data_IF_814343385219
#
_entry.id   IF_814343385219
#
_cell.length_a   1.000
_cell.length_b   1.000
_cell.length_c   1.000
_cell.angle_alpha   90.00
_cell.angle_beta   90.00
_cell.angle_gamma   90.00
#
_symmetry.space_group_name_H-M   'P 1'
#
loop_
_entity.id
_entity.type
_entity.pdbx_description
1 polymer ?
#
# COMPACT_ATOMS: atom_id res chain seq x y z
N UNK A 1 -3.32 34.27 20.78
CA UNK A 1 -2.07 33.73 20.01
C UNK A 1 -2.60 32.52 19.91
N UNK A 2 -1.40 31.83 19.00
CA UNK A 2 -1.76 30.42 18.71
C UNK A 2 -0.69 29.67 19.85
N UNK A 3 -1.55 28.24 19.81
CA UNK A 3 -1.34 27.80 21.08
C UNK A 3 -0.53 26.51 20.07
N UNK A 4 0.77 26.32 20.63
CA UNK A 4 2.09 25.65 20.32
C UNK A 4 1.86 24.00 20.75
N UNK A 5 2.06 23.12 20.02
CA UNK A 5 1.71 21.56 20.64
C UNK A 5 3.05 21.16 20.16
N UNK A 6 3.97 20.64 21.22
CA UNK A 6 5.63 20.05 20.51
C UNK A 6 5.21 18.81 20.66
N UNK A 7 5.52 17.95 19.72
CA UNK A 7 5.25 16.65 20.22
C UNK A 7 6.28 15.59 19.38
N UNK A 8 7.14 14.70 20.40
CA UNK A 8 7.85 13.76 19.94
C UNK A 8 7.37 12.12 19.28
N UNK A 9 7.10 12.38 18.55
CA UNK A 9 6.68 11.27 17.31
C UNK A 9 6.96 10.14 17.41
N UNK A 10 8.51 10.06 18.14
CA UNK A 10 9.23 8.76 18.20
C UNK A 10 8.37 8.12 19.69
N UNK A 11 8.08 8.69 20.19
CA UNK A 11 7.17 8.37 21.41
C UNK A 11 5.63 7.43 21.03
N UNK A 12 5.47 6.25 22.02
CA UNK A 12 4.38 5.58 21.42
C UNK A 12 2.49 6.71 21.99
N UNK A 13 2.98 7.20 23.14
CA UNK A 13 2.23 8.05 23.65
C UNK A 13 1.57 9.24 22.79
N UNK A 14 2.29 9.86 22.05
CA UNK A 14 2.08 11.31 21.06
C UNK A 14 0.97 11.44 20.57
N UNK A 15 0.21 10.13 20.22
CA UNK A 15 -1.60 10.15 19.65
C UNK A 15 -2.35 10.73 20.90
N UNK A 16 -2.34 10.01 22.47
CA UNK A 16 -2.89 9.93 23.56
C UNK A 16 -2.68 11.96 24.22
N UNK A 17 -1.06 11.87 24.06
CA UNK A 17 -0.92 13.26 24.23
C UNK A 17 -1.12 14.20 23.21
N UNK A 18 -1.82 14.43 21.99
CA UNK A 18 -1.76 15.05 21.23
C UNK A 18 -3.48 15.54 21.37
N UNK A 19 -4.29 13.86 21.54
CA UNK A 19 -6.20 14.47 22.07
C UNK A 19 -6.16 15.24 23.23
N UNK A 20 -5.14 14.89 24.43
CA UNK A 20 -5.34 15.85 25.83
C UNK A 20 -5.15 17.47 25.62
N UNK A 21 -3.91 17.45 24.59
CA UNK A 21 -3.26 19.08 24.63
C UNK A 21 -4.47 19.82 23.73
N UNK A 22 -5.37 18.76 22.57
CA UNK A 22 -6.18 19.16 21.89
C UNK A 22 -7.45 19.83 22.08
N UNK A 23 -7.86 18.68 23.33
CA UNK A 23 -8.99 18.81 23.97
C UNK A 23 -9.19 20.46 24.96
N UNK A 24 -8.00 20.66 25.27
CA UNK A 24 -7.77 21.91 26.14
C UNK A 24 -7.65 23.20 25.16
N UNK A 25 -7.59 22.87 24.13
CA UNK A 25 -7.65 24.23 23.35
C UNK A 25 -8.84 24.29 23.26
N UNK A 26 -9.30 26.13 23.02
CA UNK A 26 -10.26 26.56 23.18
C UNK A 26 -11.27 26.38 21.48
N UNK A 27 -12.55 26.01 20.97
CA UNK A 27 -12.50 26.40 19.92
C UNK A 27 -12.25 27.60 18.85
N UNK A 28 -11.98 27.43 17.92
CA UNK A 28 -11.63 29.02 17.04
C UNK A 28 -10.27 29.57 18.00
N UNK A 29 -9.48 28.83 18.66
CA UNK A 29 -8.46 29.39 18.89
C UNK A 29 -7.40 28.15 17.65
N UNK A 30 -6.14 29.12 17.02
CA UNK A 30 -5.04 28.60 16.32
C UNK A 30 -4.61 27.28 17.03
N UNK A 31 -4.00 26.51 16.61
CA UNK A 31 -3.27 25.32 16.88
C UNK A 31 -2.40 24.82 16.26
N UNK A 32 -0.70 25.20 16.63
CA UNK A 32 0.23 24.56 15.50
C UNK A 32 0.95 23.07 16.27
N UNK A 33 0.58 22.23 15.53
CA UNK A 33 1.28 20.87 16.12
C UNK A 33 2.94 20.69 15.37
N UNK A 34 3.86 21.19 16.06
CA UNK A 34 4.92 20.99 15.69
C UNK A 34 6.10 19.44 15.69
N UNK A 35 5.93 19.13 15.01
CA UNK A 35 6.45 17.42 14.72
C UNK A 35 7.89 17.79 14.39
N UNK A 36 8.94 17.39 14.89
CA UNK A 36 10.66 17.28 14.83
C UNK A 36 10.64 17.21 13.65
N UNK A 37 12.22 16.92 13.73
CA UNK A 37 13.07 16.19 12.54
C UNK A 37 13.19 14.27 12.90
N UNK A 38 12.26 14.18 12.59
CA UNK A 38 11.74 12.39 13.16
C UNK A 38 11.36 11.64 11.19
N UNK A 39 12.35 10.48 11.46
CA UNK A 39 11.79 9.46 9.90
C UNK A 39 10.26 9.33 10.45
N UNK A 40 9.34 9.57 9.41
CA UNK A 40 8.58 9.52 9.27
C UNK A 40 8.36 7.67 9.45
N UNK A 41 7.15 7.53 10.30
CA UNK A 41 6.65 5.99 10.34
C UNK A 41 5.18 6.06 10.04
N UNK A 42 4.44 5.44 9.67
CA UNK A 42 3.07 5.50 9.38
C UNK A 42 2.19 5.29 10.28
N UNK A 43 2.77 4.14 11.05
CA UNK A 43 1.61 3.88 12.43
C UNK A 43 1.94 5.13 13.38
N UNK A 44 3.15 5.73 13.66
CA UNK A 44 2.77 7.02 14.13
C UNK A 44 2.38 8.56 13.66
N UNK A 45 2.31 8.88 12.13
CA UNK A 45 2.01 10.10 11.52
C UNK A 45 0.15 9.89 11.47
N UNK A 46 0.19 8.79 10.91
CA UNK A 46 -1.52 8.39 10.55
C UNK A 46 -2.47 9.05 12.05
N UNK A 47 -2.20 8.08 13.00
CA UNK A 47 -3.01 8.49 14.32
C UNK A 47 -2.98 9.92 14.32
N UNK A 48 -1.70 10.96 14.41
CA UNK A 48 -1.93 11.96 14.93
C UNK A 48 -2.56 13.06 13.67
N UNK A 49 -2.64 12.57 12.93
CA UNK A 49 -3.46 13.50 11.99
C UNK A 49 -4.90 13.29 11.80
N UNK A 50 -5.42 11.96 11.83
CA UNK A 50 -6.92 11.95 12.05
C UNK A 50 -7.47 12.11 13.09
N UNK A 51 -6.45 12.54 14.05
CA UNK A 51 -6.80 12.84 15.64
C UNK A 51 -7.20 14.50 15.48
N UNK A 52 -6.00 15.28 14.56
CA UNK A 52 -6.04 16.10 14.05
C UNK A 52 -7.22 16.42 13.50
N UNK A 53 -7.58 16.03 12.26
CA UNK A 53 -8.86 16.16 11.21
C UNK A 53 -9.93 16.26 12.42
N UNK A 54 -9.98 15.08 13.01
CA UNK A 54 -11.32 14.82 13.92
C UNK A 54 -11.21 16.07 14.89
N UNK A 55 -10.85 17.07 15.41
CA UNK A 55 -10.86 17.99 16.21
C UNK A 55 -10.98 19.49 15.09
N UNK A 56 -10.56 19.56 13.97
CA UNK A 56 -10.95 20.37 12.60
C UNK A 56 -12.06 20.54 12.17
N UNK A 57 -12.73 19.32 12.35
CA UNK A 57 -14.48 18.74 11.88
C UNK A 57 -15.09 19.13 12.83
N UNK A 58 -14.60 19.65 14.66
CA UNK A 58 -14.79 20.21 15.45
C UNK A 58 -15.16 21.94 15.75
N UNK A 59 -14.24 22.65 14.82
CA UNK A 59 -14.26 23.62 14.72
C UNK A 59 -12.48 24.37 14.94
N UNK A 60 -11.61 23.64 15.28
CA UNK A 60 -10.60 24.02 16.18
C UNK A 60 -9.96 23.96 14.65
N UNK A 61 -9.23 25.83 14.24
CA UNK A 61 -8.08 25.92 13.72
C UNK A 61 -6.85 25.07 13.72
N UNK A 62 -6.44 24.06 13.42
CA UNK A 62 -5.51 23.29 13.35
C UNK A 62 -4.11 23.26 12.19
N UNK A 63 -3.05 23.46 12.35
CA UNK A 63 -1.81 23.36 11.25
C UNK A 63 -0.69 22.02 12.00
N UNK A 64 -0.31 21.70 10.93
CA UNK A 64 1.02 21.21 11.16
C UNK A 64 2.12 21.63 10.92
N UNK A 65 3.10 22.12 11.45
CA UNK A 65 4.38 22.68 10.99
C UNK A 65 5.58 21.72 10.93
N UNK A 66 6.35 20.84 10.37
CA UNK A 66 7.69 20.19 9.83
C UNK A 66 8.65 21.31 9.60
N UNK A 67 10.09 20.21 9.55
CA UNK A 67 11.04 20.74 8.85
C UNK A 67 10.48 21.06 7.63
N UNK A 68 10.92 22.08 6.79
CA UNK A 68 11.49 21.81 5.10
C UNK A 68 11.57 20.91 4.64
N UNK A 69 11.06 20.30 3.13
CA UNK A 69 11.52 19.34 2.26
C UNK A 69 11.44 17.70 3.18
N UNK A 70 11.42 17.76 4.78
CA UNK A 70 10.96 16.60 5.20
C UNK A 70 10.35 15.64 5.04
N UNK A 71 10.27 14.24 5.26
CA UNK A 71 8.91 12.99 5.03
C UNK A 71 8.16 13.66 5.56
N UNK A 72 8.38 14.39 7.01
CA UNK A 72 7.10 14.87 7.33
C UNK A 72 5.88 15.99 7.02
N UNK A 73 7.03 17.03 6.08
CA UNK A 73 6.34 17.80 5.29
C UNK A 73 5.09 17.23 4.79
N UNK A 74 5.49 15.87 3.81
CA UNK A 74 5.01 15.33 2.56
C UNK A 74 3.68 14.61 3.31
N UNK A 75 4.67 13.84 4.74
CA UNK A 75 3.41 13.23 5.10
C UNK A 75 2.11 13.80 5.73
N UNK A 76 2.03 14.86 6.23
CA UNK A 76 1.02 15.87 6.58
C UNK A 76 0.59 16.90 5.53
N UNK A 77 1.05 17.34 4.42
CA UNK A 77 0.86 18.31 3.42
C UNK A 77 0.07 18.39 3.23
N UNK A 78 -1.42 16.94 2.79
CA UNK A 78 -2.99 17.09 2.35
C UNK A 78 -3.63 17.81 3.81
N UNK A 79 -3.33 17.11 4.71
CA UNK A 79 -4.04 17.69 6.03
C UNK A 79 -4.00 18.94 6.17
N UNK A 80 -2.63 19.92 5.58
CA UNK A 80 -2.56 21.47 6.02
C UNK A 80 -3.20 22.05 4.64
N UNK A 81 -3.03 21.28 3.36
CA UNK A 81 -3.83 21.69 2.55
C UNK A 81 -4.84 21.59 1.99
N UNK A 82 -6.04 21.26 2.91
CA UNK A 82 -7.28 20.19 3.00
C UNK A 82 -7.75 19.35 1.80
N UNK A 83 -6.37 18.66 1.56
CA UNK A 83 -6.23 17.75 0.25
C UNK A 83 -5.84 16.36 0.33
N UNK A 84 -6.94 15.76 1.67
CA UNK A 84 -6.15 14.34 2.18
C UNK A 84 -7.25 13.49 1.39
N UNK A 85 -8.43 13.94 0.60
CA UNK A 85 -9.64 12.93 0.20
C UNK A 85 -9.07 13.01 -1.45
N UNK A 86 -9.29 11.49 -1.77
CA UNK A 86 -8.54 11.20 -3.47
C UNK A 86 -9.55 12.02 -4.35
N UNK A 87 -9.62 13.00 -5.11
CA UNK A 87 -9.58 13.83 -6.20
C UNK A 87 -9.50 13.13 -7.45
N UNK A 88 -10.49 12.09 -8.17
CA UNK A 88 -9.97 11.57 -9.31
C UNK A 88 -8.54 10.60 -9.52
N UNK A 89 -7.99 10.67 -10.30
CA UNK A 89 -6.56 9.93 -10.50
C UNK A 89 -5.76 9.90 -9.17
N UNK A 90 -5.37 9.30 -8.27
CA UNK A 90 -4.33 8.81 -7.24
C UNK A 90 -2.84 9.05 -7.76
N UNK A 91 -2.46 10.55 -8.36
CA UNK A 91 -0.76 10.55 -8.12
C UNK A 91 -0.17 10.59 -7.00
N UNK A 92 0.91 9.69 -6.83
CA UNK A 92 1.95 9.65 -5.84
C UNK A 92 1.77 8.99 -4.34
N UNK A 93 0.64 7.94 -4.28
CA UNK A 93 0.26 7.80 -3.38
C UNK A 93 1.06 6.88 -1.95
N UNK A 94 2.23 7.02 -2.12
CA UNK A 94 3.19 6.84 -0.98
C UNK A 94 3.61 7.89 0.04
N UNK A 95 3.82 7.94 1.05
CA UNK A 95 4.58 8.68 2.03
C UNK A 95 3.50 9.85 2.32
N UNK A 96 2.42 10.12 1.91
CA UNK A 96 1.34 11.01 2.43
C UNK A 96 0.00 10.32 3.55
N UNK A 97 -0.32 10.82 4.32
CA UNK A 97 -1.93 10.36 5.16
C UNK A 97 -2.85 10.62 3.86
N UNK A 98 -3.67 9.78 3.43
CA UNK A 98 -4.92 10.32 2.98
C UNK A 98 -6.24 9.42 3.83
N UNK A 99 -6.97 10.45 3.24
CA UNK A 99 -8.25 10.04 3.95
C UNK A 99 -9.73 9.50 2.93
N UNK A 100 -10.43 8.48 3.45
CA UNK A 100 -10.72 8.12 2.14
C UNK A 100 -12.40 8.11 3.60
N UNK A 101 -13.75 8.06 3.11
CA UNK A 101 -14.81 7.97 3.54
C UNK A 101 -15.83 6.86 3.09
N UNK A 102 -15.75 6.60 1.59
CA UNK A 102 -16.61 5.50 1.12
C UNK A 102 -15.88 5.01 -0.13
N UNK A 103 -16.86 3.54 -0.21
CA UNK A 103 -15.91 2.98 -1.11
C UNK A 103 -15.01 3.27 -2.68
N UNK A 104 -15.56 4.37 -2.97
CA UNK A 104 -15.40 4.95 -4.18
C UNK A 104 -13.83 5.26 -3.99
N UNK A 105 -13.56 6.27 -2.69
CA UNK A 105 -12.27 6.62 -2.48
C UNK A 105 -11.74 5.65 -2.08
N UNK A 106 -11.83 4.49 -1.17
CA UNK A 106 -11.30 3.48 -0.96
C UNK A 106 -10.41 2.63 -2.14
N UNK A 107 -10.96 2.49 -2.82
CA UNK A 107 -10.73 1.66 -4.02
C UNK A 107 -10.09 2.83 -5.26
N UNK A 108 -9.95 3.56 -5.30
CA UNK A 108 -9.19 4.73 -6.29
C UNK A 108 -7.51 4.60 -5.02
N UNK A 109 -7.50 4.64 -4.20
CA UNK A 109 -6.27 4.75 -3.34
C UNK A 109 -6.09 3.25 -2.94
N UNK A 110 -5.94 2.28 -2.85
CA UNK A 110 -5.81 0.71 -2.54
C UNK A 110 -5.05 0.39 -4.17
N UNK A 111 -6.29 0.42 -5.67
CA UNK A 111 -5.27 0.72 -6.46
C UNK A 111 -4.08 1.42 -6.78
N UNK A 112 -4.42 2.37 -6.45
CA UNK A 112 -2.76 3.45 -7.19
C UNK A 112 -2.19 3.00 -5.97
N UNK A 113 -2.27 2.68 -5.03
CA UNK A 113 -0.99 2.00 -3.80
C UNK A 113 -0.96 0.57 -4.48
N UNK A 114 -0.91 0.04 -4.99
CA UNK A 114 -0.77 -1.40 -5.52
C UNK A 114 -0.32 -1.39 -6.76
N UNK A 115 -0.71 -0.56 -7.62
CA UNK A 115 0.20 0.24 -9.12
C UNK A 115 1.46 0.85 -9.07
N UNK A 116 1.32 2.02 -7.85
CA UNK A 116 2.65 2.02 -7.63
C UNK A 116 3.87 1.09 -7.06
N UNK A 117 3.10 0.14 -6.09
CA UNK A 117 4.09 -0.74 -5.72
C UNK A 117 4.75 -1.54 -6.73
N UNK A 118 3.98 -1.84 -7.75
CA UNK A 118 4.20 -2.75 -8.92
C UNK A 118 4.99 -2.11 -10.20
N UNK A 119 5.07 -0.71 -10.28
CA UNK A 119 6.01 -0.12 -10.69
C UNK A 119 7.34 0.26 -10.04
N UNK A 120 7.05 -0.08 -8.34
CA UNK A 120 8.34 0.80 -7.90
C UNK A 120 9.32 -0.56 -7.61
N UNK A 121 8.78 -1.91 -7.92
CA UNK A 121 9.79 -3.34 -7.12
C UNK A 121 8.76 -4.45 -8.49
N UNK A 122 10.45 -5.26 -8.36
CA UNK A 122 9.85 -6.86 -8.82
C UNK A 122 9.23 -7.09 -7.64
N UNK A 123 7.78 -7.63 -7.51
CA UNK A 123 7.15 -8.52 -6.36
C UNK A 123 7.57 -10.17 -6.53
N UNK A 124 7.48 -10.58 -5.50
CA UNK A 124 7.69 -12.27 -5.52
C UNK A 124 5.92 -12.74 -5.73
N UNK A 125 5.85 -14.11 -5.89
CA UNK A 125 4.91 -14.60 -6.41
C UNK A 125 3.69 -14.51 -5.35
N UNK A 126 2.45 -13.75 -5.80
CA UNK A 126 1.11 -13.60 -5.18
C UNK A 126 1.19 -12.73 -4.17
N UNK A 127 2.11 -12.03 -3.71
CA UNK A 127 2.25 -10.72 -2.99
C UNK A 127 1.23 -9.69 -3.82
N UNK A 128 1.42 -8.84 -5.02
CA UNK A 128 0.67 -8.18 -5.35
C UNK A 128 -0.81 -8.55 -4.78
N UNK A 129 -1.76 -9.61 -5.61
CA UNK A 129 -2.78 -9.67 -5.34
C UNK A 129 -3.03 -9.93 -3.47
N UNK A 130 -2.35 -10.75 -2.57
CA UNK A 130 -2.16 -10.65 -1.17
C UNK A 130 -2.54 -9.60 -1.00
N UNK A 131 -1.84 -8.35 -1.07
CA UNK A 131 -1.80 -7.13 -0.77
C UNK A 131 -3.27 -6.28 -1.19
N UNK A 132 -3.26 -6.34 -2.48
CA UNK A 132 -4.45 -5.85 -2.67
C UNK A 132 -6.26 -6.59 -2.32
N UNK A 133 -5.94 -7.73 -2.05
CA UNK A 133 -6.70 -8.21 -1.05
C UNK A 133 -6.71 -7.72 0.09
N UNK A 134 -5.66 -7.54 1.50
CA UNK A 134 -5.72 -7.39 2.42
C UNK A 134 -5.76 -5.96 2.53
N UNK A 135 -5.51 -4.87 1.75
CA UNK A 135 -5.93 -3.70 1.85
C UNK A 135 -7.80 -3.46 1.36
N UNK A 136 -7.85 -4.11 0.93
CA UNK A 136 -9.54 -3.73 0.70
C UNK A 136 -10.28 -4.54 1.36
N UNK A 137 -9.79 -5.05 2.02
CA UNK A 137 -10.31 -5.59 3.16
C UNK A 137 -10.29 -5.38 4.68
N UNK A 138 -8.95 -4.65 5.24
CA UNK A 138 -8.54 -3.97 6.07
C UNK A 138 -9.33 -2.50 6.47
N UNK A 139 -9.36 -1.76 5.06
CA UNK A 139 -10.43 -0.41 4.50
C UNK A 139 -11.93 -0.72 4.61
N UNK A 140 -11.94 -1.97 4.27
CA UNK A 140 -13.28 -2.12 4.38
C UNK A 140 -14.01 -1.93 5.60
N UNK A 141 -13.20 -2.89 6.43
CA UNK A 141 -13.38 -2.65 7.76
C UNK A 141 -14.03 -1.51 8.15
N UNK A 142 -13.21 -0.83 8.21
CA UNK A 142 -13.43 0.67 8.19
C UNK A 142 -14.98 1.38 7.87
N UNK A 143 -14.86 1.22 6.55
CA UNK A 143 -16.43 1.69 6.16
C UNK A 143 -17.59 0.95 7.02
N UNK A 144 -16.83 -0.33 7.49
CA UNK A 144 -18.59 -1.03 7.77
C UNK A 144 -18.56 -0.63 9.37
N UNK A 145 -17.69 -0.29 10.18
CA UNK A 145 -17.19 -0.21 11.99
C UNK A 145 -17.08 0.94 12.49
N UNK A 146 -16.55 2.00 11.21
CA UNK A 146 -16.23 3.62 12.23
C UNK A 146 -17.53 4.27 12.09
N UNK A 147 -18.23 4.61 12.79
CA UNK A 147 -18.88 5.25 13.70
C UNK A 147 -20.55 5.22 13.50
N UNK A 148 -21.53 4.92 14.17
CA UNK A 148 -22.79 5.16 14.11
C UNK A 148 -23.50 6.53 13.88
N UNK A 149 -22.69 7.42 13.62
CA UNK A 149 -23.46 8.90 13.34
C UNK A 149 -23.20 9.09 12.28
N UNK A 150 -22.72 8.28 10.96
CA UNK A 150 -22.62 8.62 9.33
C UNK A 150 -21.40 9.15 8.91
N UNK A 151 -20.43 9.35 9.78
CA UNK A 151 -19.16 9.88 9.37
C UNK A 151 -17.88 8.83 8.96
N UNK A 152 -17.76 7.82 8.49
CA UNK A 152 -16.86 6.88 8.59
C UNK A 152 -15.79 7.22 7.43
N UNK A 153 -14.66 7.72 8.65
CA UNK A 153 -13.09 8.25 7.75
C UNK A 153 -12.30 7.28 8.61
N UNK A 154 -11.93 6.96 7.30
CA UNK A 154 -10.88 6.06 7.45
C UNK A 154 -9.05 6.69 6.81
N UNK A 155 -8.28 6.60 7.81
CA UNK A 155 -6.60 7.26 7.40
C UNK A 155 -5.78 6.42 6.96
N UNK A 156 -5.30 6.65 6.00
CA UNK A 156 -4.11 5.58 5.55
C UNK A 156 -2.85 6.20 4.97
N UNK A 157 -1.51 5.72 5.26
CA UNK A 157 -0.81 6.20 4.70
C UNK A 157 0.08 4.59 4.61
N UNK A 158 0.62 4.41 3.24
CA UNK A 158 1.84 3.69 3.08
C UNK A 158 3.52 4.33 2.59
N UNK A 159 4.22 3.22 2.75
CA UNK A 159 5.48 3.71 2.56
C UNK A 159 6.60 2.74 2.23
N UNK A 160 6.97 2.69 0.95
CA UNK A 160 8.17 1.81 0.24
C UNK A 160 9.54 1.72 0.72
N UNK A 161 9.95 1.30 1.22
CA UNK A 161 11.47 1.38 1.64
C UNK A 161 12.07 0.24 0.44
N UNK A 162 12.71 1.23 -0.15
CA UNK A 162 13.61 0.47 -1.18
C UNK A 162 14.75 -0.72 -1.11
N UNK A 163 15.69 0.02 -0.18
CA UNK A 163 16.54 -1.01 0.05
C UNK A 163 16.37 -2.41 0.20
N UNK A 164 15.14 -2.25 1.43
CA UNK A 164 14.90 -3.15 2.22
C UNK A 164 13.88 -3.82 1.09
N UNK A 165 13.28 -3.67 0.09
CA UNK A 165 12.18 -4.26 -0.50
C UNK A 165 11.09 -4.30 0.15
N UNK A 166 10.75 -3.30 1.02
CA UNK A 166 9.57 -3.35 2.54
C UNK A 166 8.71 -2.05 2.18
N UNK A 167 7.54 -2.51 2.05
CA UNK A 167 6.29 -1.82 2.13
C UNK A 167 6.03 -2.05 3.65
N UNK A 168 5.39 -0.32 4.13
CA UNK A 168 4.94 -0.28 5.61
C UNK A 168 3.72 0.32 5.33
N UNK A 169 2.82 -0.29 5.87
CA UNK A 169 1.21 0.65 5.57
C UNK A 169 0.57 0.62 7.19
N UNK A 170 -0.06 1.71 7.49
CA UNK A 170 -1.05 1.87 8.70
C UNK A 170 -2.56 2.41 8.04
N UNK A 171 -3.40 2.02 9.08
CA UNK A 171 -4.84 2.31 8.21
C UNK A 171 -5.33 2.40 9.98
N UNK A 172 -5.94 3.26 10.13
CA UNK A 172 -6.85 4.01 11.04
C UNK A 172 -7.85 4.63 11.21
N UNK A 173 -8.58 4.55 12.00
CA UNK A 173 -10.18 5.07 12.24
C UNK A 173 -10.42 5.23 13.70
N UNK A 174 -10.95 6.46 13.91
CA UNK A 174 -12.14 6.83 15.33
C UNK A 174 -12.75 6.41 15.18
N UNK A 175 -13.33 4.66 14.69
CA UNK A 175 -14.47 4.26 14.94
C UNK A 175 -15.00 3.96 16.13
N UNK A 176 -16.21 2.21 16.39
CA UNK A 176 -16.39 1.57 17.56
C UNK A 176 -15.29 0.82 18.34
N UNK A 177 -13.96 0.55 17.56
CA UNK A 177 -13.19 -0.50 18.02
C UNK A 177 -13.65 -1.98 17.76
N UNK A 178 -12.57 -2.74 18.02
CA UNK A 178 -12.94 -4.44 17.51
C UNK A 178 -13.55 -5.03 18.64
N UNK A 179 -13.59 -4.57 19.70
CA UNK A 179 -13.95 -5.12 20.86
C UNK A 179 -15.89 -4.95 20.73
N UNK A 180 -15.95 -3.89 20.10
CA UNK A 180 -17.55 -3.29 20.50
C UNK A 180 -18.10 -3.83 19.11
N UNK A 181 -17.38 -3.98 17.97
CA UNK A 181 -17.85 -4.58 17.03
C UNK A 181 -18.76 -6.00 17.34
N UNK A 182 -17.96 -6.67 18.22
CA UNK A 182 -18.62 -7.73 18.46
C UNK A 182 -20.15 -7.45 19.23
N UNK A 183 -20.58 -6.84 19.92
CA UNK A 183 -21.76 -6.46 19.84
C UNK A 183 -23.10 -7.26 19.82
N UNK A 184 -23.90 -8.07 20.51
CA UNK A 184 -24.66 -8.62 20.02
C UNK A 184 -24.55 -9.99 19.50
N UNK A 185 -23.07 -10.23 19.58
CA UNK A 185 -22.65 -11.65 19.07
C UNK A 185 -22.33 -13.39 20.54
N UNK A 186 -21.93 -13.96 20.20
CA UNK A 186 -21.34 -14.65 21.06
C UNK A 186 -20.16 -14.61 21.73
N UNK A 187 -19.61 -13.43 21.01
CA UNK A 187 -18.34 -13.26 21.92
C UNK A 187 -18.21 -11.43 22.34
N UNK A 188 -19.31 -10.95 22.72
CA UNK A 188 -19.71 -9.64 23.37
C UNK A 188 -19.09 -9.89 24.77
N UNK A 189 -19.06 -10.68 25.70
CA UNK A 189 -18.34 -10.72 26.86
C UNK A 189 -16.82 -10.70 26.89
N UNK A 190 -15.86 -10.98 25.73
CA UNK A 190 -14.54 -11.08 25.65
C UNK A 190 -14.05 -9.21 26.29
N UNK A 191 -13.02 -9.52 26.63
CA UNK A 191 -12.25 -8.29 27.02
C UNK A 191 -11.28 -7.90 25.72
N UNK A 192 -10.50 -6.71 26.10
CA UNK A 192 -10.40 -5.74 24.39
C UNK A 192 -9.08 -7.03 23.84
N UNK A 193 -8.57 -7.45 24.84
CA UNK A 193 -6.98 -8.42 24.24
C UNK A 193 -7.54 -9.81 23.92
N UNK A 194 -8.48 -10.12 24.25
CA UNK A 194 -9.65 -11.55 23.73
C UNK A 194 -10.04 -11.18 22.63
N UNK A 195 -10.77 -9.80 22.28
CA UNK A 195 -11.47 -9.67 21.18
C UNK A 195 -10.28 -9.55 20.38
N UNK A 196 -9.05 -8.61 20.34
CA UNK A 196 -8.44 -8.41 19.15
C UNK A 196 -7.51 -9.72 18.35
N UNK A 197 -7.57 -10.50 19.49
CA UNK A 197 -6.72 -12.45 19.13
C UNK A 197 -7.56 -12.69 18.66
N UNK A 198 -9.12 -12.69 18.80
CA UNK A 198 -10.43 -13.59 18.36
C UNK A 198 -10.70 -13.34 16.87
N UNK A 199 -10.26 -11.69 16.67
CA UNK A 199 -10.14 -11.13 15.12
C UNK A 199 -9.19 -11.73 14.45
N UNK A 200 -8.31 -12.01 14.91
CA UNK A 200 -6.81 -12.17 13.73
C UNK A 200 -7.34 -14.14 13.77
N UNK A 201 -8.13 -14.60 14.43
CA UNK A 201 -8.67 -16.01 13.72
C UNK A 201 -9.85 -16.58 12.92
N UNK A 202 -9.34 -17.58 12.31
CA UNK A 202 -10.07 -18.09 10.98
C UNK A 202 -11.43 -17.85 11.15
N UNK A 203 -12.29 -17.35 10.23
CA UNK A 203 -13.50 -17.36 10.32
C UNK A 203 -14.58 -16.64 11.56
N UNK A 204 -13.87 -16.02 12.06
CA UNK A 204 -14.40 -14.95 13.01
C UNK A 204 -15.08 -13.91 12.50
N UNK A 205 -16.41 -13.64 12.66
CA UNK A 205 -17.10 -12.47 12.23
C UNK A 205 -17.84 -12.10 13.08
N UNK A 206 -18.66 -10.76 13.08
CA UNK A 206 -19.92 -10.28 14.39
C UNK A 206 -21.28 -10.75 13.21
N UNK A 207 -21.49 -11.29 12.38
CA UNK A 207 -22.48 -12.31 11.85
C UNK A 207 -22.63 -11.14 10.26
N UNK A 208 -22.08 -9.90 10.01
CA UNK A 208 -22.50 -8.99 9.19
C UNK A 208 -20.69 -8.98 7.41
N UNK A 209 -19.72 -10.20 7.97
CA UNK A 209 -19.14 -10.63 6.84
C UNK A 209 -18.28 -11.89 7.20
N UNK A 210 -17.83 -12.77 6.45
CA UNK A 210 -17.14 -13.90 6.10
C UNK A 210 -16.06 -13.91 7.21
N UNK A 211 -15.35 -12.97 7.94
CA UNK A 211 -14.65 -13.01 9.06
C UNK A 211 -12.98 -13.56 8.81
N UNK A 212 -12.63 -13.31 7.44
CA UNK A 212 -11.46 -13.70 6.96
C UNK A 212 -10.26 -12.41 6.88
N UNK A 213 -10.72 -11.17 7.06
CA UNK A 213 -10.18 -10.16 6.94
C UNK A 213 -8.85 -9.63 7.28
N UNK A 214 -8.96 -9.65 8.54
CA UNK A 214 -7.95 -9.78 9.84
C UNK A 214 -6.40 -11.22 9.93
N UNK A 215 -7.57 -11.85 9.63
CA UNK A 215 -7.03 -13.27 9.64
C UNK A 215 -6.46 -13.56 8.41
N UNK A 216 -6.39 -13.38 7.45
CA UNK A 216 -5.99 -13.03 6.09
C UNK A 216 -4.44 -12.33 6.25
N UNK A 217 -4.94 -11.35 6.48
CA UNK A 217 -3.60 -10.40 6.71
C UNK A 217 -2.27 -11.01 7.75
N UNK A 218 -3.06 -11.46 8.77
CA UNK A 218 -1.97 -12.35 9.84
C UNK A 218 -1.28 -13.39 9.05
N UNK A 219 -2.08 -14.50 8.24
CA UNK A 219 -1.63 -15.41 7.70
C UNK A 219 -1.11 -15.18 6.43
N UNK A 220 -0.77 -13.97 5.65
CA UNK A 220 -0.04 -13.10 4.74
C UNK A 220 1.11 -12.66 5.68
N UNK A 221 1.14 -11.54 6.09
CA UNK A 221 2.66 -11.72 7.16
C UNK A 221 3.21 -12.56 7.72
N UNK A 222 2.82 -13.77 8.29
CA UNK A 222 3.19 -15.58 8.57
C UNK A 222 3.93 -15.79 7.43
N UNK A 223 3.39 -16.09 5.86
CA UNK A 223 4.28 -16.45 5.08
C UNK A 223 5.53 -15.19 4.73
N UNK A 224 5.39 -14.48 4.64
CA UNK A 224 6.39 -13.41 4.31
C UNK A 224 6.87 -13.13 5.65
N UNK A 225 7.47 -14.32 6.33
CA UNK A 225 8.91 -14.23 6.85
C UNK A 225 8.89 -13.13 8.20
N UNK A 226 9.56 -12.27 7.33
CA UNK A 226 9.89 -10.74 8.01
C UNK A 226 9.04 -9.86 7.77
N UNK A 227 7.60 -9.97 7.81
CA UNK A 227 6.39 -9.53 7.86
C UNK A 227 6.67 -9.09 9.36
N UNK A 228 5.52 -8.06 9.69
CA UNK A 228 5.13 -7.83 11.10
C UNK A 228 3.76 -6.98 10.96
N UNK A 229 3.08 -7.21 11.89
CA UNK A 229 1.23 -6.96 12.41
C UNK A 229 1.61 -6.45 13.65
N UNK A 230 0.82 -4.45 13.59
CA UNK A 230 0.87 -4.42 15.11
C UNK A 230 -0.81 -3.83 15.02
N UNK A 231 -1.80 -4.63 15.63
CA UNK A 231 -3.07 -3.91 15.65
C UNK A 231 -3.13 -3.42 17.41
N UNK A 232 -3.85 -2.20 17.49
CA UNK A 232 -4.60 -1.78 18.58
C UNK A 232 -5.65 -1.08 18.22
N UNK A 233 -6.53 -1.70 19.36
CA UNK A 233 -7.92 -1.66 19.78
C UNK A 233 -8.51 -1.46 20.63
N UNK A 234 -9.57 -0.39 21.22
CA UNK A 234 -10.12 -0.41 22.23
C UNK A 234 -9.26 -0.41 23.73
N UNK A 235 -8.14 -0.13 24.16
CA UNK A 235 -6.86 -0.13 24.72
C UNK A 235 -6.43 -1.51 25.06
N UNK A 236 -6.43 -2.10 24.32
CA UNK A 236 -5.58 -3.54 23.80
C UNK A 236 -4.26 -3.33 22.91
N UNK A 237 -3.57 -3.96 22.53
CA UNK A 237 -2.66 -4.15 21.55
C UNK A 237 -2.46 -5.97 20.66
N UNK A 238 -2.22 -5.91 19.66
CA UNK A 238 -1.86 -7.20 19.12
C UNK A 238 -0.35 -6.83 18.69
N UNK A 239 0.49 -7.71 18.95
CA UNK A 239 1.96 -7.82 17.90
C UNK A 239 2.21 -9.66 17.65
N UNK A 240 2.46 -9.08 16.36
CA UNK A 240 3.00 -10.55 15.89
C UNK A 240 4.41 -10.34 14.74
N UNK A 241 5.35 -11.07 14.95
CA UNK A 241 6.34 -10.73 14.00
C UNK A 241 6.92 -12.03 13.95
N UNK A 242 7.21 -12.71 13.21
CA UNK A 242 7.68 -13.96 12.43
C UNK A 242 8.88 -14.62 12.90
N UNK A 243 9.48 -13.38 12.70
CA UNK A 243 10.94 -13.51 12.74
C UNK A 243 11.41 -13.30 14.00
N UNK A 244 10.72 -12.62 14.96
CA UNK A 244 11.56 -12.17 15.88
C UNK A 244 10.64 -13.56 17.07
N UNK A 245 9.88 -14.22 16.83
CA UNK A 245 8.95 -15.14 17.74
C UNK A 245 8.36 -14.53 18.48
N UNK A 246 7.43 -13.40 17.87
CA UNK A 246 6.85 -12.66 18.64
C UNK A 246 5.11 -12.63 18.77
N UNK A 247 4.38 -13.45 19.08
CA UNK A 247 3.14 -13.02 18.95
C UNK A 247 2.17 -12.92 20.73
N UNK A 248 1.90 -12.26 20.79
CA UNK A 248 0.94 -11.50 21.99
C UNK A 248 -0.08 -10.56 21.76
N UNK A 249 -1.30 -10.90 22.73
CA UNK A 249 -2.13 -9.61 23.04
C UNK A 249 -2.05 -9.05 24.34
N UNK A 250 -2.13 -7.71 24.28
CA UNK A 250 -1.76 -7.65 26.03
C UNK A 250 -3.00 -6.02 25.90
N UNK A 251 -2.81 -5.92 27.53
CA UNK A 251 -3.60 -4.24 27.75
C UNK A 251 -2.25 -3.09 27.34
N UNK A 252 -3.10 -2.43 26.58
CA UNK A 252 -2.54 -0.97 26.32
C UNK A 252 -3.61 0.11 26.69
N UNK A 253 -3.02 1.44 26.94
CA UNK A 253 -3.88 2.84 27.14
C UNK A 253 -4.60 3.29 26.36
N UNK A 254 -5.96 3.57 26.31
CA UNK A 254 -7.17 3.83 25.61
C UNK A 254 -6.45 5.08 25.10
N UNK A 255 -6.88 5.71 23.72
CA UNK A 255 -6.65 6.84 23.22
C UNK A 255 -8.35 8.03 24.07
N UNK A 256 -7.31 9.20 24.57
CA UNK A 256 -8.07 9.87 25.63
C UNK A 256 -8.95 10.79 24.63
N UNK A 257 -10.47 10.89 25.04
CA UNK A 257 -11.21 11.44 24.33
C UNK A 257 -12.06 10.68 23.52
N UNK A 258 -11.60 9.28 22.79
CA UNK A 258 -11.93 8.77 22.01
C UNK A 258 -12.17 6.93 22.44
N UNK A 259 -13.62 6.33 22.21
CA UNK A 259 -13.90 5.41 23.13
C UNK A 259 -14.08 4.56 22.51
N UNK A 260 -13.42 4.34 20.82
CA UNK A 260 -13.55 3.32 19.97
C UNK A 260 -12.28 4.00 19.05
N UNK A 261 -11.04 3.31 18.46
CA UNK A 261 -10.19 3.51 17.81
C UNK A 261 -9.71 2.17 17.16
N UNK A 262 -9.50 2.09 15.96
CA UNK A 262 -8.64 0.82 15.72
C UNK A 262 -7.24 1.23 14.70
N UNK A 263 -6.52 1.30 14.67
CA UNK A 263 -5.41 1.45 14.25
C UNK A 263 -4.44 -0.13 13.69
N UNK A 264 -4.41 -0.33 12.68
CA UNK A 264 -3.70 -1.65 11.61
C UNK A 264 -2.37 -1.06 11.13
N UNK A 265 -1.63 -1.97 12.03
CA UNK A 265 -0.11 -1.36 11.10
C UNK A 265 1.20 -2.78 10.73
N UNK A 266 0.90 -2.98 9.43
CA UNK A 266 1.66 -4.23 9.29
C UNK A 266 2.66 -3.96 7.89
N UNK A 267 4.03 -4.77 7.89
CA UNK A 267 4.69 -4.30 6.99
C UNK A 267 5.34 -5.81 6.18
N UNK A 268 5.56 -5.91 5.25
CA UNK A 268 5.63 -6.89 4.14
C UNK A 268 7.01 -6.24 3.00
N UNK A 269 7.83 -8.15 3.19
CA UNK A 269 8.79 -7.83 2.10
C UNK A 269 8.59 -8.00 0.76
N UNK A 270 8.38 -7.53 -0.20
CA UNK A 270 7.91 -7.51 -1.36
C UNK A 270 8.50 -8.79 -2.12
N UNK A 271 10.01 -9.48 -1.78
CA UNK A 271 10.16 -10.56 -2.47
C UNK A 271 10.38 -11.71 -1.74
N UNK A 272 9.48 -11.55 -0.74
CA UNK A 272 8.79 -13.15 -0.15
C UNK A 272 7.63 -13.50 -0.67
N UNK A 273 7.46 -14.36 -1.25
CA UNK A 273 6.29 -15.34 -1.87
C UNK A 273 4.94 -14.99 -0.98
N UNK A 274 3.82 -14.22 -1.23
CA UNK A 274 2.81 -15.09 -0.37
C UNK A 274 1.66 -15.11 -1.69
N UNK A 275 1.28 -15.83 -1.71
CA UNK A 275 -0.16 -16.60 -2.29
C UNK A 275 -1.34 -16.60 -1.39
N UNK A 276 -2.60 -16.36 -2.28
CA UNK A 276 -3.88 -15.98 -1.33
C UNK A 276 -4.06 -17.87 -1.43
N UNK A 277 -4.13 -18.62 -2.27
CA UNK A 277 -4.13 -19.99 -2.62
C UNK A 277 -3.49 -20.84 -0.93
N UNK A 278 -2.24 -20.05 -0.56
CA UNK A 278 -1.44 -20.44 0.42
C UNK A 278 -2.36 -20.28 1.29
N UNK A 279 -3.33 -19.01 1.53
CA UNK A 279 -4.10 -19.07 2.80
C UNK A 279 -4.94 -19.22 2.78
N UNK A 280 -5.88 -19.29 1.40
CA UNK A 280 -7.25 -19.79 1.71
C UNK A 280 -7.55 -21.26 1.20
N UNK A 281 -6.78 -22.04 0.39
CA UNK A 281 -6.60 -22.95 0.11
C UNK A 281 -6.59 -22.86 -1.69
N UNK A 282 -5.99 -23.87 -2.28
CA UNK A 282 -5.82 -23.97 -3.63
C UNK A 282 -7.01 -23.76 -4.69
N UNK A 283 -8.50 -23.71 -4.29
CA UNK A 283 -9.19 -23.28 -5.18
C UNK A 283 -10.07 -21.95 -4.71
N UNK A 284 -9.24 -21.43 -3.93
CA UNK A 284 -9.57 -19.95 -3.87
C UNK A 284 -9.01 -18.91 -4.96
N UNK A 285 -10.09 -18.30 -5.98
CA UNK A 285 -9.42 -17.39 -6.67
C UNK A 285 -10.07 -15.78 -6.70
N UNK A 286 -9.25 -14.77 -5.87
CA UNK A 286 -9.82 -13.93 -5.68
C UNK A 286 -9.87 -13.03 -7.16
N UNK A 287 -10.97 -12.15 -7.36
CA UNK A 287 -11.30 -11.37 -8.72
C UNK A 287 -10.22 -10.32 -8.09
N UNK A 288 -9.54 -10.23 -9.34
CA UNK A 288 -8.30 -9.37 -9.29
C UNK A 288 -9.17 -8.21 -10.32
N UNK A 289 -9.98 -6.67 -9.74
CA UNK A 289 -10.08 -5.98 -10.44
C UNK A 289 -9.84 -5.06 -11.87
N UNK A 290 -8.30 -4.83 -10.79
CA UNK A 290 -7.33 -4.00 -11.92
C UNK A 290 -7.02 -5.49 -13.07
N UNK A 291 -6.79 -6.30 -13.24
CA UNK A 291 -6.60 -7.34 -14.07
C UNK A 291 -7.97 -7.67 -15.41
N UNK A 292 -9.02 -8.40 -14.43
CA UNK A 292 -10.35 -8.03 -15.21
C UNK A 292 -10.43 -7.06 -16.03
N UNK A 293 -10.80 -5.84 -15.38
CA UNK A 293 -10.54 -4.54 -16.60
C UNK A 293 -9.77 -3.92 -17.50
N UNK A 294 -8.66 -4.98 -17.26
CA UNK A 294 -7.62 -4.59 -18.59
C UNK A 294 -7.52 -5.84 -19.44
N UNK A 295 -7.77 -7.24 -19.43
CA UNK A 295 -8.09 -8.37 -19.80
C UNK A 295 -9.06 -7.92 -20.80
N UNK A 296 -8.25 -8.80 -22.34
CA UNK A 296 -9.15 -8.53 -23.44
C UNK A 296 -9.98 -10.31 -23.32
N UNK A 297 -10.83 -10.20 -24.52
CA UNK A 297 -11.52 -11.29 -24.53
C UNK A 297 -10.90 -12.52 -25.47
N UNK A 298 -9.66 -12.16 -25.44
CA UNK A 298 -8.56 -13.54 -25.58
C UNK A 298 -7.85 -14.25 -24.10
N UNK A 299 -8.44 -13.41 -22.81
CA UNK A 299 -7.37 -14.03 -21.64
C UNK A 299 -6.17 -12.77 -21.73
N UNK A 300 -5.82 -12.16 -22.84
CA UNK A 300 -4.38 -11.58 -22.73
C UNK A 300 -4.52 -9.87 -22.05
N UNK A 301 -3.60 -9.78 -20.78
CA UNK A 301 -3.36 -8.41 -20.14
C UNK A 301 -2.56 -7.42 -20.98
N UNK A 302 -3.95 -6.60 -21.24
CA UNK A 302 -3.57 -4.99 -21.97
C UNK A 302 -2.78 -4.32 -21.25
N UNK A 303 -1.79 -4.11 -21.48
CA UNK A 303 -0.75 -2.68 -20.91
C UNK A 303 -0.51 -1.53 -21.86
N UNK A 304 -0.94 -0.23 -21.14
CA UNK A 304 -0.79 0.86 -22.42
C UNK A 304 0.40 1.42 -21.79
N UNK A 305 1.28 1.70 -22.89
CA UNK A 305 3.05 2.15 -22.25
C UNK A 305 2.08 3.82 -22.44
N UNK A 306 1.66 4.27 -22.66
CA UNK A 306 1.32 5.40 -22.56
C UNK A 306 0.63 6.36 -21.24
N UNK A 307 -0.29 5.03 -21.10
CA UNK A 307 -0.82 5.39 -19.54
C UNK A 307 -0.34 5.02 -18.38
N UNK A 308 0.73 3.86 -18.37
CA UNK A 308 1.63 3.78 -17.50
C UNK A 308 3.42 4.54 -17.20
N UNK A 309 3.56 5.27 -18.56
CA UNK A 309 4.80 5.74 -18.13
C UNK A 309 4.43 6.93 -17.49
N UNK A 310 5.52 7.25 -16.69
CA UNK A 310 5.68 8.99 -16.19
C UNK A 310 6.53 10.19 -17.62
N UNK A 311 6.20 9.42 -18.86
CA UNK A 311 7.44 10.10 -19.99
C UNK A 311 7.82 8.97 -20.53
N UNK A 312 8.44 9.35 -21.63
CA UNK A 312 9.34 8.65 -22.52
C UNK A 312 10.36 8.69 -22.81
N UNK A 313 10.88 9.87 -22.05
CA UNK A 313 12.47 9.83 -21.76
C UNK A 313 13.33 9.45 -20.83
N UNK A 314 12.90 8.78 -20.00
CA UNK A 314 14.26 8.32 -18.86
C UNK A 314 14.21 6.51 -18.58
N UNK A 315 15.28 6.02 -18.55
CA UNK A 315 15.22 4.71 -17.91
C UNK A 315 14.72 4.56 -16.60
N UNK A 316 14.17 5.49 -15.96
CA UNK A 316 13.51 4.90 -14.67
C UNK A 316 11.83 4.84 -14.87
N UNK A 317 11.85 5.60 -15.93
CA UNK A 317 9.94 5.66 -16.51
C UNK A 317 9.76 4.38 -17.35
N UNK A 318 10.57 3.76 -17.53
CA UNK A 318 10.69 3.15 -18.73
C UNK A 318 10.91 1.56 -17.28
N UNK A 319 11.33 1.61 -16.79
CA UNK A 319 11.56 0.33 -15.66
C UNK A 319 10.52 0.50 -14.93
N UNK A 320 9.61 1.58 -14.63
CA UNK A 320 7.83 1.12 -13.70
C UNK A 320 7.21 0.40 -14.81
N UNK A 321 7.17 0.85 -15.91
CA UNK A 321 6.49 0.10 -16.96
C UNK A 321 6.65 -1.37 -16.84
N UNK A 322 8.07 -1.60 -16.98
CA UNK A 322 8.65 -2.97 -17.28
C UNK A 322 8.78 -3.86 -16.15
N UNK A 323 8.77 -3.02 -14.61
CA UNK A 323 8.03 -4.02 -14.05
C UNK A 323 6.70 -4.55 -13.80
N UNK A 324 5.88 -3.58 -13.92
CA UNK A 324 4.09 -4.02 -14.27
C UNK A 324 4.47 -5.39 -15.19
N UNK A 325 4.78 -5.24 -16.87
CA UNK A 325 5.42 -6.27 -17.24
C UNK A 325 5.47 -7.51 -16.59
N UNK A 326 6.65 -7.65 -16.30
CA UNK A 326 7.27 -8.77 -15.44
C UNK A 326 6.60 -8.96 -14.08
N UNK A 327 6.09 -8.43 -13.46
CA UNK A 327 5.18 -9.03 -12.50
C UNK A 327 3.99 -9.74 -12.97
N UNK A 328 3.06 -9.16 -13.83
CA UNK A 328 2.35 -10.23 -14.74
C UNK A 328 2.46 -11.17 -15.47
N UNK A 329 3.76 -11.36 -15.84
CA UNK A 329 4.07 -12.34 -16.55
C UNK A 329 4.73 -13.76 -15.40
N UNK A 330 5.81 -13.06 -14.88
CA UNK A 330 6.58 -14.22 -13.74
C UNK A 330 5.35 -14.36 -13.01
N UNK A 331 4.44 -13.49 -12.21
CA UNK A 331 3.52 -13.97 -11.14
C UNK A 331 2.20 -14.71 -11.21
N UNK A 332 1.85 -13.72 -11.88
CA UNK A 332 0.21 -14.23 -12.94
C UNK A 332 0.20 -15.26 -13.84
N UNK A 333 1.49 -15.06 -14.18
CA UNK A 333 1.41 -16.16 -16.16
C UNK A 333 0.32 -15.77 -16.92
N UNK A 334 0.54 -14.68 -17.00
CA UNK A 334 0.02 -13.53 -18.26
C UNK A 334 0.21 -13.47 -19.27
N UNK A 335 -0.78 -13.54 -20.56
CA UNK A 335 -0.19 -13.27 -21.24
C UNK A 335 -0.12 -11.71 -21.93
N UNK A 336 1.00 -10.85 -21.81
CA UNK A 336 0.53 -9.42 -22.01
C UNK A 336 0.63 -9.04 -23.36
N UNK A 337 -0.17 -8.20 -23.64
CA UNK A 337 -0.21 -7.47 -24.69
C UNK A 337 0.18 -6.10 -24.52
N UNK A 338 1.35 -5.56 -24.77
CA UNK A 338 2.33 -4.37 -24.43
C UNK A 338 1.78 -2.93 -25.74
N UNK A 339 0.94 -2.00 -25.27
CA UNK A 339 0.50 -1.44 -26.33
C UNK A 339 1.17 0.46 -26.13
N UNK A 340 2.14 0.39 -27.59
CA UNK A 340 2.75 1.73 -27.68
C UNK A 340 1.85 2.43 -28.12
N UNK A 341 0.43 2.30 -28.23
CA UNK A 341 -0.37 3.60 -29.29
C UNK A 341 -0.06 5.08 -28.15
N UNK A 342 0.19 5.58 -29.09
CA UNK A 342 0.10 7.36 -28.37
C UNK A 342 1.89 7.44 -28.30
N UNK A 343 2.74 6.55 -27.90
CA UNK A 343 4.07 6.94 -27.58
C UNK A 343 4.61 7.43 -29.44
N UNK A 344 4.26 8.76 -29.59
CA UNK A 344 4.83 9.01 -31.10
C UNK A 344 6.72 9.17 -31.02
N UNK A 345 7.11 9.40 -29.89
CA UNK A 345 8.96 9.40 -29.35
C UNK A 345 9.21 9.14 -28.14
N UNK A 346 10.05 8.25 -28.00
CA UNK A 346 10.65 7.83 -27.22
C UNK A 346 11.99 8.22 -27.22
N UNK A 347 12.98 7.85 -25.72
CA UNK A 347 14.65 7.80 -26.24
C UNK A 347 15.01 6.52 -26.31
N UNK A 348 16.42 6.08 -27.00
CA UNK A 348 17.15 5.10 -26.98
C UNK A 348 17.42 4.17 -25.59
N UNK A 349 17.30 4.80 -24.64
CA UNK A 349 17.48 4.28 -23.08
C UNK A 349 16.29 4.10 -22.91
N UNK A 350 15.25 4.64 -23.03
CA UNK A 350 13.94 4.12 -22.33
C UNK A 350 13.43 2.82 -23.28
N UNK A 351 13.66 2.75 -24.29
CA UNK A 351 13.40 1.33 -25.21
C UNK A 351 14.02 0.28 -24.66
N UNK A 352 15.59 0.92 -24.32
CA UNK A 352 16.33 -0.59 -24.03
C UNK A 352 15.71 -1.05 -22.50
N UNK A 353 15.85 0.00 -21.74
CA UNK A 353 15.05 -0.39 -20.25
C UNK A 353 14.24 -1.24 -20.59
N UNK A 354 13.32 -1.27 -21.39
CA UNK A 354 11.96 -1.37 -21.44
C UNK A 354 11.72 -3.04 -22.22
N UNK A 355 12.05 -2.80 -23.87
CA UNK A 355 11.70 -3.91 -24.29
C UNK A 355 12.98 -4.32 -24.68
N UNK A 356 14.44 -4.09 -24.86
CA UNK A 356 15.67 -4.90 -25.18
C UNK A 356 16.13 -5.29 -23.55
N UNK A 357 15.55 -4.97 -22.26
CA UNK A 357 15.59 -6.18 -21.49
C UNK A 357 14.97 -7.24 -21.03
N UNK A 358 13.19 -6.87 -21.45
CA UNK A 358 12.47 -8.42 -21.57
C UNK A 358 12.62 -8.94 -22.53
N UNK A 359 13.28 -8.57 -23.32
CA UNK A 359 13.47 -9.65 -24.60
C UNK A 359 14.71 -10.59 -23.69
N UNK A 360 15.84 -9.77 -23.48
CA UNK A 360 16.77 -11.04 -22.88
C UNK A 360 16.63 -11.72 -21.74
N UNK A 361 15.67 -10.82 -20.91
CA UNK A 361 15.38 -11.86 -19.65
C UNK A 361 14.71 -13.09 -20.07
N UNK A 362 13.51 -12.98 -20.89
CA UNK A 362 12.67 -13.88 -21.40
C UNK A 362 12.88 -14.97 -22.47
N UNK A 363 14.44 -14.48 -23.35
CA UNK A 363 14.65 -14.97 -24.81
C UNK A 363 13.58 -14.54 -25.33
N UNK A 364 14.21 -14.96 -27.12
CA UNK A 364 13.47 -14.60 -28.02
C UNK A 364 12.26 -15.42 -28.22
N UNK A 365 12.43 -16.19 -28.29
CA UNK A 365 11.21 -17.23 -28.18
C UNK A 365 9.93 -17.25 -27.11
N UNK A 366 10.78 -17.12 -25.81
CA UNK A 366 9.30 -17.41 -24.72
C UNK A 366 9.13 -15.93 -24.79
N UNK A 367 9.65 -14.73 -25.08
CA UNK A 367 9.31 -13.45 -24.80
C UNK A 367 8.03 -13.56 -26.37
N UNK A 368 8.47 -14.47 -27.32
CA UNK A 368 6.90 -14.15 -28.24
C UNK A 368 6.10 -14.79 -28.03
N UNK A 369 5.72 -16.01 -26.78
CA UNK A 369 4.63 -16.48 -26.68
C UNK A 369 4.43 -15.90 -24.93
N UNK A 370 4.88 -15.02 -24.00
CA UNK A 370 4.19 -14.21 -22.98
C UNK A 370 4.17 -12.88 -23.17
N UNK A 371 4.49 -12.41 -24.25
CA UNK A 371 4.27 -10.99 -24.80
C UNK A 371 4.25 -10.65 -26.08
N UNK A 372 3.32 -9.95 -26.35
CA UNK A 372 2.98 -9.63 -27.81
C UNK A 372 2.71 -7.76 -27.57
N UNK A 373 3.65 -7.26 -28.25
CA UNK A 373 3.85 -5.89 -28.23
C UNK A 373 3.70 -5.01 -29.82
N UNK A 374 2.45 -4.02 -29.31
CA UNK A 374 1.61 -3.48 -30.40
C UNK A 374 1.45 -1.85 -30.39
N UNK A 375 1.58 -1.38 -31.97
CA UNK A 375 1.35 -0.18 -31.52
C UNK A 375 2.91 0.63 -31.94
N UNK A 376 3.93 -0.20 -31.70
CA UNK A 376 4.77 0.25 -31.90
C UNK A 376 5.35 0.50 -33.36
N UNK A 377 5.64 1.78 -33.93
CA UNK A 377 5.68 2.28 -34.99
C UNK A 377 6.83 3.34 -35.40
N UNK A 378 7.41 3.88 -36.00
CA UNK A 378 8.09 4.97 -36.65
C UNK A 378 9.67 5.18 -35.71
N UNK A 379 9.71 5.99 -35.32
CA UNK A 379 11.21 6.61 -34.15
C UNK A 379 11.48 5.20 -33.42
N UNK A 380 10.27 5.38 -32.51
CA UNK A 380 10.33 4.06 -31.35
C UNK A 380 10.32 2.62 -31.93
N UNK A 381 9.72 2.04 -33.19
CA UNK A 381 10.40 1.06 -33.96
C UNK A 381 11.74 0.60 -34.03
N UNK A 382 12.28 1.76 -34.88
CA UNK A 382 13.92 1.68 -35.14
C UNK A 382 14.64 1.41 -34.30
N UNK A 383 14.51 2.37 -33.03
CA UNK A 383 15.21 2.54 -32.19
C UNK A 383 14.79 0.85 -31.31
N UNK A 384 13.43 0.50 -31.08
CA UNK A 384 13.68 -0.85 -30.44
C UNK A 384 14.63 -1.74 -31.29
N UNK A 385 14.43 -2.15 -32.65
CA UNK A 385 15.22 -3.13 -33.01
C UNK A 385 16.87 -2.77 -32.68
N UNK A 386 16.80 -1.63 -33.01
CA UNK A 386 18.58 -1.20 -32.34
C UNK A 386 18.82 -1.64 -31.12
N UNK A 387 18.36 -1.35 -30.30
CA UNK A 387 18.60 -1.68 -28.71
C UNK A 387 18.52 -3.55 -28.67
N UNK A 388 17.36 -3.93 -29.39
CA UNK A 388 17.23 -5.81 -29.17
C UNK A 388 18.56 -5.36 -29.32
N UNK A 389 19.07 -5.78 -30.83
CA UNK A 389 20.16 -6.50 -31.40
C UNK A 389 21.38 -6.15 -30.70
N UNK A 390 21.24 -5.01 -30.56
CA UNK A 390 22.77 -4.70 -29.58
C UNK A 390 22.80 -5.48 -28.27
N UNK A 391 21.77 -5.79 -26.97
CA UNK A 391 21.54 -6.85 -26.19
C UNK A 391 21.58 -8.06 -26.76
N UNK A 392 21.23 -8.40 -27.61
CA UNK A 392 21.48 -10.25 -27.86
C UNK A 392 22.90 -9.91 -28.55
N UNK A 393 23.40 -9.27 -28.96
CA UNK A 393 25.03 -9.58 -29.41
C UNK A 393 25.88 -9.40 -28.04
N UNK A 394 25.41 -8.24 -27.21
CA UNK A 394 26.60 -8.21 -25.97
C UNK A 394 26.22 -9.67 -25.34
N UNK A 395 25.49 -10.42 -24.81
CA UNK A 395 24.69 -11.86 -23.76
C UNK A 395 25.61 -12.62 -24.70
N UNK A 396 25.83 -13.09 -26.26
CA UNK A 396 26.21 -13.92 -27.40
C UNK A 396 27.86 -14.05 -26.49
N UNK A 397 28.64 -12.29 -26.48
CA UNK A 397 29.65 -12.30 -26.37
C UNK A 397 30.05 -12.81 -24.90
N UNK A 398 29.22 -12.53 -23.79
CA UNK A 398 29.58 -12.98 -22.64
C UNK A 398 29.82 -14.74 -22.40
N UNK A 399 28.71 -14.98 -23.12
CA UNK A 399 28.91 -16.69 -23.33
C UNK A 399 30.03 -17.30 -23.75
N UNK A 400 30.74 -16.80 -24.93
CA UNK A 400 31.93 -16.81 -25.77
C UNK A 400 33.36 -16.94 -24.99
N UNK A 401 33.46 -16.58 -23.64
CA UNK A 401 34.38 -16.60 -22.77
C UNK A 401 34.59 -17.19 -21.76
N UNK A 402 33.98 -18.47 -21.83
CA UNK A 402 33.59 -19.04 -20.53
C UNK A 402 33.94 -20.34 -20.99
N UNK A 403 34.23 -20.68 -22.19
CA UNK A 403 34.82 -22.56 -22.97
C UNK A 403 36.38 -21.88 -22.97
N UNK A 404 37.18 -21.83 -22.52
CA UNK A 404 38.33 -22.19 -23.02
C UNK A 404 39.42 -21.79 -21.51
N UNK A 405 39.51 -23.33 -21.19
CA UNK A 405 41.04 -23.57 -20.14
C UNK A 405 41.02 -24.66 -19.05
N UNK A 406 40.94 -25.63 -19.96
CA UNK A 406 41.64 -26.82 -18.63
C UNK A 406 41.04 -28.21 -19.08
#
# INVERSE_FOLDING_TARGET
>A
MSSIIELDVSRHEAPDELARRLSAVAPNEPAEIRLGNVGVCPNRIVPLVGIADCFAGRGHDIRFVTPPHSPGERAVDGFNRRSMSPQGEVSEPFGRVWRFENAKEQYALVDAMVLELDKSANLANGVRQCLDWCLNEVTDNVLNHSCPSGSANGYLMSQFLQEENRLKICVFDLGIGIRRSFAGSKYETLDAAEAIRLAVSKGVTNGKGQGNGLWGLHEMVKLGKFGKLHIRSDGAEYLFSPSAGIESARCAKTLSGFDGTTLVDFQVVCSESARLQDIFGADYHPLDAWRESREDASGALCIGVAELADGFGSRESASRVRHVVENAIDNDQAFVRLDFKGVTACSSSFIDELLAKLVLKYGVMTHSNVLRVEGLSGLPAALANIAVEQRLAMSRSCEGVGVGVG
#
